data_IF_576753880343
#
_entry.id   IF_576753880343
#
_cell.length_a   1.000
_cell.length_b   1.000
_cell.length_c   1.000
_cell.angle_alpha   90.00
_cell.angle_beta   90.00
_cell.angle_gamma   90.00
#
_symmetry.space_group_name_H-M   'P 1'
#
loop_
_entity.id
_entity.type
_entity.pdbx_description
1 polymer ?
#
# COMPACT_ATOMS: atom_id res chain seq x y z
N UNK A 1 1.21 12.04 -14.99
CA UNK A 1 0.02 11.22 -15.24
C UNK A 1 -1.44 10.99 -13.74
N UNK A 2 -0.93 11.36 -12.95
CA UNK A 2 -1.80 11.50 -11.65
C UNK A 2 -2.51 12.79 -11.78
N UNK A 3 -2.28 14.16 -12.37
CA UNK A 3 -2.02 15.52 -12.21
C UNK A 3 -3.46 15.66 -13.33
N UNK A 4 -3.55 14.99 -14.29
CA UNK A 4 -4.52 15.09 -15.44
C UNK A 4 -5.62 14.19 -15.05
N UNK A 5 -5.66 13.47 -13.77
CA UNK A 5 -6.93 12.24 -13.92
C UNK A 5 -7.38 13.04 -12.78
N UNK A 6 -7.17 13.38 -11.47
CA UNK A 6 -7.38 14.42 -10.42
C UNK A 6 -8.16 15.58 -10.43
N UNK A 7 -7.61 16.24 -10.98
CA UNK A 7 -7.66 17.62 -11.66
C UNK A 7 -7.37 18.57 -10.10
N UNK A 8 -8.71 19.38 -9.38
CA UNK A 8 -8.64 20.10 -8.10
C UNK A 8 -8.26 19.13 -6.85
N UNK A 9 -8.91 17.67 -7.08
CA UNK A 9 -8.72 16.88 -5.67
C UNK A 9 -7.13 16.70 -5.45
N UNK A 10 -6.41 16.85 -6.37
CA UNK A 10 -4.55 16.87 -6.23
C UNK A 10 -3.84 17.65 -5.17
N UNK A 11 -5.17 18.56 -4.58
CA UNK A 11 -4.20 19.38 -3.51
C UNK A 11 -4.47 19.05 -1.99
N UNK A 12 -5.51 18.15 -1.79
CA UNK A 12 -5.27 17.61 -0.55
C UNK A 12 -4.74 16.69 -0.51
N UNK A 13 -4.36 15.99 -2.04
CA UNK A 13 -3.40 14.41 -1.18
C UNK A 13 -1.72 15.72 -1.36
N UNK A 14 -1.59 16.53 -1.75
CA UNK A 14 -0.22 17.34 -1.98
C UNK A 14 -0.26 17.61 -0.54
N UNK A 15 -1.21 18.47 -0.13
CA UNK A 15 -1.08 18.93 1.42
C UNK A 15 -0.85 17.72 2.41
N UNK A 16 -1.59 16.62 2.38
CA UNK A 16 -1.09 15.98 3.08
C UNK A 16 0.18 15.22 2.95
N UNK A 17 0.77 15.03 1.97
CA UNK A 17 2.17 14.48 1.67
C UNK A 17 3.16 15.71 2.13
N UNK A 18 2.63 16.89 1.48
CA UNK A 18 3.70 17.53 2.08
C UNK A 18 4.02 17.77 3.43
N UNK A 19 2.33 18.15 4.20
CA UNK A 19 3.14 18.37 5.91
C UNK A 19 3.60 17.02 6.40
N UNK A 20 3.49 15.95 6.00
CA UNK A 20 4.28 14.65 6.47
C UNK A 20 5.61 14.82 6.45
N UNK A 21 6.11 15.29 5.04
CA UNK A 21 7.69 15.31 4.78
C UNK A 21 7.95 16.60 5.91
N UNK A 22 7.45 17.56 5.76
CA UNK A 22 7.74 18.54 6.89
C UNK A 22 7.26 18.35 7.94
N UNK A 23 6.96 17.58 8.92
CA UNK A 23 6.57 16.52 10.01
C UNK A 23 7.84 16.18 10.01
N UNK A 24 7.98 15.21 9.09
CA UNK A 24 9.42 14.58 9.02
C UNK A 24 11.13 15.28 9.27
N UNK A 25 10.57 16.37 8.79
CA UNK A 25 12.25 17.50 8.85
C UNK A 25 12.13 18.01 10.47
N UNK A 26 10.48 18.16 10.70
CA UNK A 26 10.94 18.92 12.07
C UNK A 26 11.18 18.27 13.16
N UNK A 27 10.67 16.70 13.56
CA UNK A 27 10.75 16.13 14.67
C UNK A 27 11.52 15.20 14.58
N UNK A 28 11.99 14.37 15.44
CA UNK A 28 13.09 13.43 15.61
C UNK A 28 12.18 12.47 15.27
N UNK A 29 12.65 10.96 14.82
CA UNK A 29 12.74 9.72 14.52
C UNK A 29 12.03 9.47 15.97
N UNK A 30 12.32 9.58 17.04
CA UNK A 30 11.91 9.06 18.39
C UNK A 30 9.97 9.66 18.02
N UNK A 31 9.44 10.68 17.81
CA UNK A 31 7.83 11.05 17.69
C UNK A 31 7.44 11.14 16.67
N UNK A 32 8.35 10.70 15.56
CA UNK A 32 7.47 10.88 14.11
C UNK A 32 6.13 9.61 13.76
N UNK A 33 6.21 8.81 14.75
CA UNK A 33 5.25 7.49 14.14
C UNK A 33 3.93 8.05 14.77
N UNK A 34 3.58 8.83 15.97
CA UNK A 34 2.80 9.28 16.84
C UNK A 34 2.39 10.38 16.12
N UNK A 35 3.13 11.56 15.48
CA UNK A 35 2.69 12.78 14.81
C UNK A 35 2.65 11.96 13.38
N UNK A 36 2.77 11.60 12.68
CA UNK A 36 2.10 10.75 11.45
C UNK A 36 0.93 10.01 12.06
N UNK A 37 0.21 9.59 12.91
CA UNK A 37 -0.69 9.16 13.20
C UNK A 37 -1.78 10.01 13.26
N UNK A 38 -1.75 11.05 14.39
CA UNK A 38 -2.64 12.28 14.52
C UNK A 38 -2.89 12.87 13.44
N UNK A 39 -1.50 12.86 12.57
CA UNK A 39 -2.15 14.25 11.05
C UNK A 39 -2.60 13.20 10.31
N UNK A 40 -2.74 12.04 9.86
CA UNK A 40 -3.02 11.44 8.72
C UNK A 40 -4.24 10.92 9.37
N UNK A 41 -4.93 10.38 10.81
CA UNK A 41 -6.33 10.29 11.27
C UNK A 41 -6.95 11.61 11.28
N UNK A 42 -6.41 12.89 11.84
CA UNK A 42 -7.33 13.67 12.57
C UNK A 42 -7.58 14.48 10.67
N UNK A 43 -6.47 14.09 9.55
CA UNK A 43 -7.30 15.28 8.28
C UNK A 43 -8.00 14.17 7.76
N UNK A 44 -8.06 12.71 8.07
CA UNK A 44 -9.14 12.27 7.53
C UNK A 44 -10.57 12.44 7.95
N UNK A 45 -10.32 12.21 9.63
CA UNK A 45 -11.21 13.02 10.51
C UNK A 45 -12.14 13.92 9.82
N UNK A 46 -10.92 15.53 9.84
CA UNK A 46 -11.94 16.84 9.28
C UNK A 46 -12.10 16.68 8.15
N UNK A 47 -12.02 15.52 6.78
CA UNK A 47 -12.17 15.67 5.88
C UNK A 47 -13.35 14.83 5.48
N UNK A 48 -14.24 14.06 6.76
CA UNK A 48 -15.21 13.18 7.23
C UNK A 48 -16.44 13.78 7.43
N UNK A 49 -15.76 14.98 8.29
CA UNK A 49 -16.66 16.24 9.24
C UNK A 49 -16.50 17.35 8.44
N UNK A 50 -16.39 17.73 7.62
CA UNK A 50 -16.14 19.33 6.84
C UNK A 50 -17.55 19.52 6.45
N UNK A 51 -18.53 18.46 6.38
CA UNK A 51 -19.87 18.80 5.78
C UNK A 51 -20.74 19.66 7.32
N UNK A 52 -20.23 19.07 8.56
CA UNK A 52 -20.75 19.69 9.43
C UNK A 52 -20.38 20.98 10.10
N UNK A 53 -19.29 21.38 9.06
CA UNK A 53 -18.34 22.41 9.06
C UNK A 53 -18.70 23.89 7.90
N UNK A 54 -20.31 23.15 7.53
CA UNK A 54 -20.63 24.26 6.21
C UNK A 54 -20.09 24.56 4.73
N UNK A 55 -18.68 23.01 4.67
CA UNK A 55 -17.92 23.57 3.48
C UNK A 55 -18.72 22.89 2.75
N UNK A 56 -18.47 22.77 1.26
CA UNK A 56 -19.13 22.22 0.38
C UNK A 56 -18.90 20.57 0.38
N UNK A 57 -19.71 19.74 -0.35
CA UNK A 57 -19.52 18.41 -0.48
C UNK A 57 -18.06 17.88 -1.55
N UNK A 58 -17.01 17.37 -0.28
CA UNK A 58 -15.98 17.11 -1.15
C UNK A 58 -16.34 15.87 -2.39
N UNK A 59 -15.54 16.17 -3.51
CA UNK A 59 -15.77 15.72 -4.47
C UNK A 59 -15.59 13.51 -4.04
N UNK A 60 -16.04 13.00 -5.24
CA UNK A 60 -16.11 11.77 -4.82
C UNK A 60 -14.30 10.93 -4.97
N UNK A 61 -14.17 11.76 -5.81
CA UNK A 61 -12.43 11.76 -6.70
C UNK A 61 -11.80 12.22 -5.85
N UNK A 62 -12.26 13.11 -5.26
CA UNK A 62 -11.02 13.78 -3.86
C UNK A 62 -11.16 12.59 -2.48
N UNK A 63 -12.04 12.47 -2.50
CA UNK A 63 -12.76 11.20 -1.41
C UNK A 63 -11.83 9.60 -1.62
N UNK A 64 -12.01 9.62 -2.58
CA UNK A 64 -11.07 8.37 -3.21
C UNK A 64 -9.63 8.36 -3.10
N UNK A 65 -9.32 9.42 -3.77
CA UNK A 65 -7.67 9.63 -3.63
C UNK A 65 -7.41 9.91 -2.10
N UNK A 66 -8.17 10.68 -1.15
CA UNK A 66 -7.81 10.75 0.50
C UNK A 66 -7.44 9.35 0.58
N UNK A 67 -9.00 8.48 0.30
CA UNK A 67 -8.98 7.20 1.11
C UNK A 67 -7.68 6.20 0.16
N UNK A 68 -7.37 6.41 -0.90
CA UNK A 68 -6.08 5.80 -1.06
C UNK A 68 -4.66 5.65 -0.54
N UNK A 69 -4.55 7.12 -0.49
CA UNK A 69 -3.59 7.42 0.41
C UNK A 69 -3.36 7.09 1.68
N UNK A 70 -4.94 7.00 2.58
CA UNK A 70 -5.03 7.35 3.55
C UNK A 70 -5.14 5.75 4.18
N UNK A 71 -5.76 5.49 3.16
CA UNK A 71 -5.95 3.93 3.64
C UNK A 71 -5.52 2.79 2.60
N UNK A 72 -4.65 2.15 2.26
CA UNK A 72 -4.26 0.85 1.70
C UNK A 72 -5.72 0.22 2.84
N UNK A 73 -7.22 -0.28 1.95
CA UNK A 73 -7.83 -0.79 2.35
C UNK A 73 -7.66 -2.39 2.26
N UNK A 74 -7.08 -2.95 3.91
CA UNK A 74 -6.89 -4.69 3.66
C UNK A 74 -8.49 -4.71 3.85
N UNK A 75 -9.91 -5.12 3.52
CA UNK A 75 -10.44 -5.80 3.52
C UNK A 75 -10.50 -7.01 4.55
N UNK A 76 -10.06 -7.12 6.05
CA UNK A 76 -10.03 -7.31 7.06
C UNK A 76 -9.35 -6.92 8.84
N UNK A 77 -10.89 -6.79 9.27
CA UNK A 77 -11.11 -6.12 10.64
C UNK A 77 -10.30 -6.10 11.28
N UNK A 78 -9.11 -6.66 11.63
CA UNK A 78 -8.29 -6.66 12.88
C UNK A 78 -6.46 -6.36 13.04
N UNK A 79 -6.30 -5.72 12.19
CA UNK A 79 -5.03 -5.42 11.79
C UNK A 79 -5.07 -3.93 11.01
N UNK A 80 -5.68 -3.28 11.60
CA UNK A 80 -5.91 -1.80 10.69
C UNK A 80 -4.55 -1.16 11.00
N UNK A 81 -2.98 -0.61 11.08
CA UNK A 81 -2.60 0.43 11.67
C UNK A 81 -1.19 0.39 10.46
N UNK A 82 -0.75 0.42 9.44
CA UNK A 82 -0.22 0.45 8.47
C UNK A 82 -0.44 1.06 7.45
N UNK A 83 -0.67 2.56 7.25
CA UNK A 83 -0.55 3.15 6.49
C UNK A 83 0.98 3.26 5.40
N UNK A 84 1.01 3.77 4.36
CA UNK A 84 1.87 3.64 3.67
C UNK A 84 2.95 4.49 4.49
N UNK A 85 2.52 5.39 4.34
CA UNK A 85 3.41 6.73 5.48
C UNK A 85 3.60 6.47 6.80
N UNK A 86 3.08 5.83 7.75
CA UNK A 86 2.85 5.20 9.01
C UNK A 86 3.64 4.35 8.73
N UNK A 87 3.74 3.39 7.85
CA UNK A 87 4.97 1.85 8.14
C UNK A 87 6.10 2.74 7.38
N UNK A 88 6.52 3.84 6.57
CA UNK A 88 7.71 4.36 6.66
C UNK A 88 8.26 5.26 7.84
N UNK A 89 6.93 5.76 8.57
CA UNK A 89 7.41 6.34 9.74
C UNK A 89 7.86 5.35 11.12
N UNK A 90 7.07 4.31 11.08
CA UNK A 90 7.19 3.10 11.50
C UNK A 90 9.15 2.09 11.87
N UNK A 91 9.62 2.56 10.50
CA UNK A 91 10.67 2.08 9.45
C UNK A 91 11.89 2.63 9.75
N UNK A 92 11.65 4.39 10.08
CA UNK A 92 12.32 5.20 10.31
C UNK A 92 12.74 4.78 11.87
N UNK A 93 11.74 5.04 12.76
CA UNK A 93 11.94 4.87 14.34
C UNK A 93 12.93 3.78 14.22
N UNK A 94 12.49 2.96 13.60
CA UNK A 94 13.08 1.11 13.84
C UNK A 94 14.60 1.11 13.94
N UNK A 95 15.17 1.86 12.64
CA UNK A 95 16.50 2.00 11.85
C UNK A 95 17.09 3.15 13.07
N UNK A 96 16.40 4.37 13.64
CA UNK A 96 16.45 5.09 14.81
C UNK A 96 17.32 4.06 15.95
N UNK A 97 15.87 3.43 16.03
CA UNK A 97 16.53 2.38 17.52
C UNK A 97 17.74 1.77 17.39
N UNK A 98 17.77 1.24 16.66
CA UNK A 98 18.94 -0.29 15.51
C UNK A 98 20.15 1.24 16.14
N UNK A 99 20.27 1.99 15.28
CA UNK A 99 21.42 3.16 15.59
C UNK A 99 21.74 2.73 16.86
N UNK A 100 20.73 3.23 17.86
CA UNK A 100 21.28 3.33 19.00
C UNK A 100 21.38 2.61 20.14
N UNK A 101 20.93 1.34 19.93
CA UNK A 101 21.24 0.18 20.28
C UNK A 101 22.78 -0.12 19.91
N UNK A 102 23.36 -0.36 18.89
CA UNK A 102 24.60 0.04 18.46
C UNK A 102 25.77 0.61 18.93
N UNK A 103 25.08 1.94 19.44
CA UNK A 103 25.94 3.06 19.89
C UNK A 103 26.55 2.39 21.37
N UNK A 104 25.34 1.83 22.20
CA UNK A 104 25.65 0.84 23.71
C UNK A 104 26.64 -0.15 23.37
N UNK A 105 27.63 0.20 24.50
CA UNK A 105 29.15 -0.31 24.61
C UNK A 105 28.98 -1.70 25.07
N UNK A 106 27.79 -2.25 26.07
CA UNK A 106 27.45 -3.43 26.55
C UNK A 106 27.07 -4.60 25.71
N UNK A 107 27.09 -4.27 24.43
CA UNK A 107 26.43 -5.83 23.42
C UNK A 107 27.32 -7.05 23.78
N UNK A 108 26.46 -7.67 23.81
CA UNK A 108 27.17 -9.14 23.26
C UNK A 108 27.74 -9.07 21.53
N UNK A 109 29.27 -9.91 21.16
CA UNK A 109 29.35 -9.91 20.35
C UNK A 109 28.66 -10.48 19.07
N UNK A 110 27.83 -11.31 19.51
CA UNK A 110 27.03 -11.74 18.41
C UNK A 110 25.43 -11.11 18.17
N UNK A 111 25.13 -10.74 19.18
CA UNK A 111 24.08 -9.48 19.16
C UNK A 111 24.24 -8.07 18.23
N UNK A 112 26.06 -7.99 18.33
CA UNK A 112 26.11 -6.71 17.37
C UNK A 112 26.21 -7.13 16.05
N UNK A 113 27.19 -7.85 15.65
CA UNK A 113 27.15 -8.86 14.21
C UNK A 113 25.42 -8.62 13.71
N UNK A 114 24.72 -9.64 14.25
CA UNK A 114 23.15 -9.44 13.76
C UNK A 114 22.59 -7.84 13.61
N UNK A 115 22.98 -6.99 14.75
CA UNK A 115 22.41 -5.41 14.64
C UNK A 115 23.38 -4.87 13.30
N UNK A 116 24.64 -4.83 13.27
CA UNK A 116 25.01 -4.37 12.01
C UNK A 116 24.79 -4.71 10.83
N UNK A 117 24.20 -6.61 10.75
CA UNK A 117 23.85 -6.78 9.26
C UNK A 117 21.97 -5.93 9.35
N UNK A 118 21.33 -5.89 10.37
CA UNK A 118 20.41 -4.95 10.27
C UNK A 118 20.13 -3.94 9.88
N UNK A 119 21.27 -3.45 10.22
CA UNK A 119 21.61 -1.62 9.44
C UNK A 119 22.00 -1.27 8.16
N UNK A 120 22.74 -2.74 8.15
CA UNK A 120 23.00 -2.91 6.14
C UNK A 120 22.20 -2.61 5.36
N UNK A 121 20.96 -4.12 6.10
CA UNK A 121 19.98 -4.01 5.00
C UNK A 121 18.55 -3.58 4.83
N UNK A 122 18.55 -3.42 6.48
CA UNK A 122 17.33 -2.59 6.83
C UNK A 122 16.94 -1.48 7.37
N UNK A 123 18.06 -0.84 7.38
CA UNK A 123 17.75 0.53 7.78
C UNK A 123 17.74 1.48 6.78
N UNK A 124 17.18 2.81 6.86
CA UNK A 124 16.89 3.94 5.75
C UNK A 124 17.37 5.27 6.84
N UNK A 125 17.97 5.81 5.75
CA UNK A 125 18.12 7.32 6.25
C UNK A 125 17.07 7.89 5.00
N UNK A 126 15.87 8.03 4.89
CA UNK A 126 15.45 8.66 3.88
C UNK A 126 15.36 10.18 3.59
N UNK A 127 15.70 10.36 1.98
CA UNK A 127 15.68 11.73 2.05
C UNK A 127 14.13 12.04 1.85
N UNK A 128 13.80 13.77 2.25
CA UNK A 128 12.06 13.99 1.61
C UNK A 128 11.72 14.00 0.58
N UNK A 129 12.69 13.82 -0.51
CA UNK A 129 12.18 13.53 -1.75
C UNK A 129 11.69 12.14 -2.15
N UNK A 130 12.36 10.74 -1.47
CA UNK A 130 11.89 9.43 -1.55
C UNK A 130 11.24 9.38 -0.95
N UNK A 131 10.82 9.86 0.23
CA UNK A 131 9.31 10.33 0.66
C UNK A 131 8.13 10.50 -0.07
N UNK A 132 8.39 11.69 -0.98
CA UNK A 132 7.40 12.00 -2.01
C UNK A 132 7.40 10.80 -3.14
N UNK A 133 8.24 10.41 -3.72
CA UNK A 133 8.36 9.58 -4.73
C UNK A 133 7.85 8.19 -4.12
N UNK A 134 8.24 7.71 -3.20
CA UNK A 134 7.22 6.82 -2.38
C UNK A 134 6.02 6.81 -2.18
N UNK A 135 5.47 7.79 -2.07
CA UNK A 135 4.21 8.15 -1.88
C UNK A 135 3.16 8.66 -2.65
N UNK A 136 3.81 8.79 -4.12
CA UNK A 136 3.07 8.95 -5.54
C UNK A 136 4.20 7.50 -6.28
N UNK A 137 4.37 7.10 -6.12
CA UNK A 137 5.14 6.27 -6.97
C UNK A 137 3.93 5.24 -7.50
N UNK A 138 3.68 4.95 -8.72
CA UNK A 138 2.56 4.63 -9.77
C UNK A 138 2.44 3.12 -9.61
N UNK A 139 3.23 2.34 -9.00
CA UNK A 139 3.20 0.60 -8.39
C UNK A 139 2.29 0.54 -7.67
N UNK A 140 2.44 1.17 -6.61
CA UNK A 140 1.69 1.41 -5.49
C UNK A 140 0.25 1.78 -4.98
N UNK A 141 0.23 3.05 -5.90
CA UNK A 141 -0.74 4.30 -5.94
C UNK A 141 -2.30 3.56 -6.13
N UNK A 142 -2.58 2.42 -7.59
CA UNK A 142 -3.51 1.69 -7.23
C UNK A 142 -3.74 0.10 -6.76
N UNK A 143 -4.48 0.06 -6.00
CA UNK A 143 -4.74 -1.57 -5.24
C UNK A 143 -3.56 -2.21 -5.16
N UNK A 144 -2.25 -2.01 -4.91
CA UNK A 144 -1.15 -3.00 -5.13
C UNK A 144 -1.17 -3.55 -3.65
N UNK A 145 -0.12 -4.88 -3.58
CA UNK A 145 0.52 -5.25 -2.51
C UNK A 145 1.11 -4.34 -1.55
N UNK A 146 1.12 -4.26 -0.11
CA UNK A 146 1.45 -3.23 0.62
C UNK A 146 3.40 -3.74 0.47
N UNK A 147 4.26 -2.66 0.16
CA UNK A 147 5.74 -2.72 0.29
C UNK A 147 6.50 -1.77 1.33
N UNK A 148 7.47 -2.21 1.74
CA UNK A 148 8.48 -1.36 3.10
C UNK A 148 8.84 -0.17 2.24
N UNK A 149 9.30 0.85 2.56
CA UNK A 149 10.30 2.13 1.97
C UNK A 149 11.60 1.25 2.31
N UNK A 150 12.01 0.73 2.43
CA UNK A 150 13.25 -0.28 2.35
C UNK A 150 13.29 -1.26 0.85
N UNK A 151 12.40 -1.72 0.51
CA UNK A 151 12.03 -2.21 -0.56
C UNK A 151 12.37 -1.00 -1.82
N UNK A 152 11.07 -0.26 -1.63
CA UNK A 152 11.64 1.26 -2.74
C UNK A 152 12.78 1.54 -2.76
N UNK A 153 13.81 2.25 -1.77
CA UNK A 153 15.19 2.02 -2.08
C UNK A 153 16.12 1.44 -2.50
N UNK A 154 15.71 0.13 -2.17
CA UNK A 154 16.66 -0.99 -3.05
C UNK A 154 16.06 -0.94 -4.59
N UNK A 155 14.70 -0.76 -4.65
CA UNK A 155 14.59 -0.64 -6.06
C UNK A 155 14.67 0.67 -7.03
N UNK A 156 15.37 2.00 -6.32
CA UNK A 156 15.93 3.18 -6.91
C UNK A 156 17.06 3.10 -6.91
N UNK A 157 18.03 2.01 -5.75
CA UNK A 157 19.21 2.56 -5.71
C UNK A 157 19.85 0.93 -6.27
N UNK A 158 18.82 0.25 -7.06
CA UNK A 158 19.32 -1.05 -8.04
C UNK A 158 20.30 -0.75 -8.91
N UNK A 159 21.27 -1.84 -9.07
CA UNK A 159 22.26 -1.07 -10.31
C UNK A 159 21.73 -1.49 -11.40
N UNK A 160 21.62 -1.06 -13.01
CA UNK A 160 21.46 -0.99 -13.89
C UNK A 160 22.08 -2.22 -14.16
N UNK A 161 22.68 -2.93 -14.32
CA UNK A 161 23.79 -4.21 -14.67
C UNK A 161 22.63 -5.46 -14.02
N UNK A 162 22.13 -5.55 -13.17
CA UNK A 162 21.49 -6.76 -12.25
C UNK A 162 20.19 -7.12 -13.24
N UNK A 163 20.47 -8.29 -13.78
CA UNK A 163 19.80 -8.92 -14.69
C UNK A 163 18.54 -9.74 -13.99
N UNK A 164 17.34 -9.47 -13.61
CA UNK A 164 16.31 -9.57 -12.77
C UNK A 164 15.11 -10.51 -13.75
N UNK A 165 15.02 -11.70 -13.81
CA UNK A 165 14.71 -12.74 -14.79
C UNK A 165 12.72 -12.53 -14.18
N UNK A 166 11.71 -11.88 -14.08
CA UNK A 166 10.37 -11.79 -13.85
C UNK A 166 9.46 -12.56 -14.94
N UNK A 167 9.80 -12.62 -16.46
CA UNK A 167 8.49 -13.21 -17.22
C UNK A 167 8.20 -14.22 -16.93
N UNK A 168 8.53 -15.22 -16.55
CA UNK A 168 7.85 -16.33 -15.71
C UNK A 168 6.95 -16.41 -15.14
N UNK A 169 7.06 -15.37 -13.49
CA UNK A 169 5.99 -15.63 -13.32
C UNK A 169 5.20 -14.32 -12.92
N UNK A 170 5.47 -13.10 -14.35
CA UNK A 170 4.64 -12.84 -14.99
C UNK A 170 3.55 -13.23 -15.82
N UNK A 171 3.92 -14.10 -16.74
CA UNK A 171 3.31 -14.97 -16.85
C UNK A 171 2.40 -15.67 -16.28
N UNK A 172 2.28 -16.22 -15.77
CA UNK A 172 1.94 -17.30 -14.93
C UNK A 172 0.66 -16.37 -13.81
N UNK A 173 1.39 -15.62 -13.79
CA UNK A 173 0.36 -14.25 -12.73
C UNK A 173 -0.38 -13.62 -13.79
N UNK A 174 -0.59 -13.34 -14.97
CA UNK A 174 -1.39 -12.57 -15.61
C UNK A 174 -2.34 -13.56 -16.40
N UNK A 175 -2.14 -15.29 -16.59
CA UNK A 175 -2.69 -15.47 -16.73
C UNK A 175 -4.10 -16.22 -16.27
N UNK A 176 -3.79 -16.45 -14.71
CA UNK A 176 -4.61 -16.09 -13.87
C UNK A 176 -5.75 -15.41 -13.45
N UNK A 177 -5.04 -13.76 -14.49
CA UNK A 177 -6.12 -13.10 -14.11
C UNK A 177 -7.54 -12.60 -14.98
N UNK A 178 -7.49 -12.98 -16.60
CA UNK A 178 -8.46 -13.32 -17.31
C UNK A 178 -9.49 -14.08 -16.78
N UNK A 179 -9.65 -15.13 -15.96
CA UNK A 179 -10.88 -15.71 -15.60
C UNK A 179 -11.50 -14.80 -14.72
N UNK A 180 -11.40 -14.29 -13.90
CA UNK A 180 -11.16 -12.97 -12.67
C UNK A 180 -12.15 -12.11 -13.53
N UNK A 181 -11.82 -11.75 -14.33
CA UNK A 181 -12.46 -10.23 -15.49
C UNK A 181 -13.66 -10.94 -16.29
N UNK A 182 -13.19 -11.99 -17.13
CA UNK A 182 -14.54 -12.73 -17.94
C UNK A 182 -15.63 -12.94 -16.64
N UNK A 183 -15.43 -13.86 -15.74
CA UNK A 183 -16.54 -13.61 -14.75
C UNK A 183 -17.08 -12.63 -14.42
N UNK A 184 -16.43 -11.42 -14.14
CA UNK A 184 -17.17 -10.22 -13.75
C UNK A 184 -17.59 -9.70 -14.76
N UNK A 185 -17.52 -9.67 -16.07
CA UNK A 185 -18.35 -9.17 -17.16
C UNK A 185 -19.10 -10.00 -17.52
N UNK A 186 -19.21 -11.42 -17.62
CA UNK A 186 -20.72 -12.07 -17.98
C UNK A 186 -21.41 -11.71 -16.88
N UNK A 187 -21.07 -12.15 -15.29
CA UNK A 187 -21.92 -11.74 -14.23
C UNK A 187 -22.52 -10.48 -14.28
N UNK A 188 -22.15 -9.20 -14.30
CA UNK A 188 -22.13 -8.08 -14.84
C UNK A 188 -23.20 -7.46 -15.47
N UNK A 189 -23.27 -8.53 -16.36
CA UNK A 189 -24.23 -8.04 -17.53
C UNK A 189 -25.27 -8.50 -17.18
N UNK A 190 -25.73 -9.71 -16.74
CA UNK A 190 -26.83 -10.37 -16.38
C UNK A 190 -27.47 -9.51 -14.47
N UNK A 191 -26.68 -9.56 -13.84
CA UNK A 191 -27.00 -9.36 -12.39
C UNK A 191 -26.74 -8.00 -12.31
N UNK A 192 -27.48 -6.69 -12.35
CA UNK A 192 -27.09 -5.63 -12.02
C UNK A 192 -27.64 -5.48 -10.55
N UNK A 193 -26.78 -4.15 -10.23
CA UNK A 193 -27.47 -3.85 -8.78
C UNK A 193 -28.51 -2.63 -8.94
N UNK A 194 -29.00 -1.94 -10.03
CA UNK A 194 -29.92 -1.51 -9.74
C UNK A 194 -31.01 -2.18 -9.90
N UNK A 195 -31.22 -3.35 -10.21
CA UNK A 195 -32.13 -4.64 -10.46
C UNK A 195 -32.74 -5.07 -8.47
N UNK A 196 -31.76 -4.95 -7.96
CA UNK A 196 -32.09 -5.01 -6.46
C UNK A 196 -32.96 -3.84 -6.00
N UNK A 197 -32.73 -2.61 -6.56
CA UNK A 197 -33.53 -1.07 -5.89
C UNK A 197 -34.60 -1.04 -6.22
N UNK A 198 -35.16 -1.99 -7.33
CA UNK A 198 -36.42 -1.84 -8.25
C UNK A 198 -37.51 -2.60 -6.74
N UNK A 199 -38.80 -2.21 -6.99
CA UNK A 199 -39.84 -2.78 -6.81
C UNK A 199 -40.02 -3.92 -6.55
N UNK A 200 -40.00 -4.51 -7.64
CA UNK A 200 -40.86 -5.91 -8.65
C UNK A 200 -39.36 -6.90 -7.72
N UNK A 201 -38.17 -6.40 -7.60
CA UNK A 201 -37.26 -7.37 -6.54
C UNK A 201 -38.15 -7.52 -5.61
N UNK A 202 -38.47 -6.72 -4.56
CA UNK A 202 -39.13 -6.86 -3.21
C UNK A 202 -40.20 -7.38 -3.36
N UNK A 203 -40.99 -7.63 -4.35
CA UNK A 203 -42.05 -8.43 -4.55
C UNK A 203 -41.67 -10.43 -5.43
N UNK A 204 -39.75 -10.27 -5.39
CA UNK A 204 -40.04 -11.54 -5.34
C UNK A 204 -39.89 -12.51 -4.17
N UNK A 205 -39.98 -14.03 -4.19
CA UNK A 205 -39.60 -14.73 -2.86
C UNK A 205 -38.21 -14.71 -2.42
N UNK A 206 -38.15 -14.92 -0.89
CA UNK A 206 -36.57 -14.68 -0.12
C UNK A 206 -36.03 -15.12 -1.09
N UNK A 207 -36.14 -16.45 -1.44
CA UNK A 207 -34.78 -17.68 -1.96
C UNK A 207 -33.80 -17.06 -3.22
N UNK A 208 -35.06 -16.73 -3.98
CA UNK A 208 -34.47 -15.48 -5.37
C UNK A 208 -33.55 -14.50 -4.64
N UNK A 209 -34.10 -13.92 -3.84
CA UNK A 209 -33.54 -12.41 -3.62
C UNK A 209 -32.36 -12.57 -2.54
N UNK A 210 -31.90 -14.35 -1.93
CA UNK A 210 -31.11 -14.67 -1.43
C UNK A 210 -30.16 -14.81 -2.26
N UNK A 211 -30.13 -15.49 -3.62
CA UNK A 211 -29.54 -15.95 -4.37
C UNK A 211 -29.21 -15.05 -5.19
N UNK A 212 -29.81 -13.83 -5.79
CA UNK A 212 -29.37 -12.67 -6.42
C UNK A 212 -28.56 -12.10 -5.67
N UNK A 213 -28.43 -11.76 -4.35
CA UNK A 213 -27.46 -11.01 -3.41
C UNK A 213 -26.28 -12.10 -3.37
N UNK A 214 -26.33 -13.25 -3.27
CA UNK A 214 -24.72 -13.85 -3.41
C UNK A 214 -24.26 -13.73 -5.14
N UNK A 215 -25.00 -13.45 -5.78
CA UNK A 215 -24.30 -13.71 -6.86
C UNK A 215 -23.75 -12.13 -7.03
N UNK A 216 -24.35 -11.30 -6.47
CA UNK A 216 -24.00 -9.74 -6.68
C UNK A 216 -22.77 -9.48 -6.04
N UNK A 217 -22.78 -10.47 -4.50
CA UNK A 217 -21.38 -10.37 -3.79
C UNK A 217 -20.24 -10.77 -4.24
N UNK A 218 -20.64 -12.22 -5.21
CA UNK A 218 -19.50 -12.87 -5.80
C UNK A 218 -19.01 -12.15 -6.93
N UNK A 219 -19.80 -10.86 -7.82
CA UNK A 219 -18.92 -10.08 -9.34
C UNK A 219 -18.36 -8.98 -8.54
N UNK A 220 -19.01 -8.50 -7.55
CA UNK A 220 -18.25 -7.69 -6.52
C UNK A 220 -16.51 -8.08 -5.91
N UNK A 221 -16.47 -9.51 -5.53
CA UNK A 221 -15.17 -10.03 -5.34
C UNK A 221 -14.60 -10.18 -6.79
N UNK A 222 -14.95 -10.98 -7.82
CA UNK A 222 -14.34 -10.79 -9.29
C UNK A 222 -13.65 -9.88 -9.71
N UNK A 223 -14.31 -9.11 -9.53
CA UNK A 223 -14.10 -7.44 -10.01
C UNK A 223 -12.49 -6.99 -9.06
N UNK A 224 -12.73 -7.37 -7.61
CA UNK A 224 -11.58 -6.73 -6.86
C UNK A 224 -10.62 -8.00 -6.99
N UNK A 225 -10.58 -9.06 -7.03
CA UNK A 225 -9.75 -10.08 -7.41
C UNK A 225 -8.90 -9.62 -8.82
N UNK A 226 -9.52 -9.40 -9.64
CA UNK A 226 -9.09 -9.09 -11.03
C UNK A 226 -7.89 -7.60 -10.45
N UNK A 227 -8.66 -6.72 -10.35
CA UNK A 227 -7.85 -5.34 -9.76
C UNK A 227 -6.47 -5.72 -9.41
N UNK A 228 -6.46 -6.77 -8.30
CA UNK A 228 -5.43 -7.21 -7.43
C UNK A 228 -4.34 -8.08 -8.21
N UNK A 229 -5.11 -8.98 -8.87
CA UNK A 229 -4.05 -9.35 -9.99
C UNK A 229 -3.25 -9.11 -11.00
N UNK A 230 -3.99 -8.05 -11.59
CA UNK A 230 -3.57 -6.96 -12.33
C UNK A 230 -2.01 -6.14 -11.88
N UNK A 231 -2.66 -5.72 -10.43
CA UNK A 231 -1.54 -5.06 -9.90
C UNK A 231 -0.41 -5.50 -9.41
N UNK A 232 -0.93 -6.85 -8.80
CA UNK A 232 0.53 -8.03 -8.63
C UNK A 232 1.47 -7.86 -9.89
N UNK A 233 1.33 -8.01 -11.12
CA UNK A 233 1.71 -8.46 -12.07
C UNK A 233 2.16 -7.08 -12.71
N UNK A 234 1.38 -6.04 -12.18
CA UNK A 234 2.42 -4.44 -12.24
C UNK A 234 3.52 -4.01 -11.84
N UNK A 235 3.54 -4.81 -9.89
CA UNK A 235 4.57 -4.84 -9.31
C UNK A 235 5.95 -5.93 -9.93
N UNK A 236 5.33 -6.66 -10.86
CA UNK A 236 6.25 -8.06 -11.35
C UNK A 236 6.94 -7.55 -12.15
N UNK A 237 6.39 -6.68 -13.12
CA UNK A 237 7.05 -6.13 -14.30
C UNK A 237 7.77 -5.02 -14.22
N UNK A 238 7.50 -4.37 -13.20
CA UNK A 238 8.14 -3.56 -13.06
C UNK A 238 9.30 -3.55 -11.91
N UNK A 239 9.87 -4.83 -11.40
CA UNK A 239 10.70 -5.92 -10.43
C UNK A 239 10.50 -5.25 -9.10
N UNK A 240 9.79 -5.03 -8.91
CA UNK A 240 9.76 -4.16 -7.26
C UNK A 240 9.57 -5.07 -6.45
N UNK A 241 10.46 -5.11 -5.54
CA UNK A 241 10.91 -6.35 -4.07
C UNK A 241 11.56 -7.79 -4.51
N UNK A 242 12.12 -7.37 -6.02
CA UNK A 242 12.81 -8.65 -6.33
C UNK A 242 14.02 -8.85 -5.50
N UNK A 243 14.34 -9.95 -5.04
CA UNK A 243 15.61 -9.76 -4.05
C UNK A 243 16.27 -11.77 -4.54
N UNK A 244 17.70 -11.99 -4.62
CA UNK A 244 17.56 -13.26 -4.43
C UNK A 244 17.18 -14.12 -3.95
N UNK A 245 17.26 -15.65 -3.78
CA UNK A 245 16.61 -16.70 -4.02
C UNK A 245 17.39 -17.07 -2.12
N UNK A 246 18.67 -17.00 -1.96
CA UNK A 246 19.62 -16.96 -1.07
C UNK A 246 18.63 -16.28 0.05
N UNK A 247 18.23 -14.82 -0.36
CA UNK A 247 18.04 -14.11 0.92
C UNK A 247 16.85 -14.53 1.68
N UNK A 248 16.16 -15.74 1.54
CA UNK A 248 14.60 -16.11 1.47
C UNK A 248 13.82 -14.99 1.55
N UNK A 249 13.10 -13.88 0.67
CA UNK A 249 12.73 -13.23 1.00
C UNK A 249 11.33 -13.61 1.43
N UNK A 250 10.94 -12.92 2.04
CA UNK A 250 9.20 -12.96 2.47
C UNK A 250 7.94 -11.77 2.23
N UNK A 251 7.13 -12.47 1.99
CA UNK A 251 6.02 -11.61 1.35
C UNK A 251 5.41 -10.24 2.58
N UNK A 252 6.09 -9.26 2.26
CA UNK A 252 6.10 -7.49 2.55
C UNK A 252 7.24 -7.47 3.26
N UNK A 253 8.14 -8.55 4.15
CA UNK A 253 9.29 -8.41 4.51
C UNK A 253 10.70 -8.04 4.57
N UNK A 254 10.93 -8.44 3.09
CA UNK A 254 11.67 -8.37 2.08
C UNK A 254 12.85 -9.78 2.53
N UNK A 255 14.35 -9.37 2.46
CA UNK A 255 14.98 -10.22 2.90
C UNK A 255 14.96 -10.96 3.85
N UNK A 256 15.02 -11.89 4.87
CA UNK A 256 15.27 -12.40 5.78
C UNK A 256 16.39 -12.97 6.35
N UNK A 257 16.79 -13.16 5.33
CA UNK A 257 18.35 -14.25 5.64
C UNK A 257 19.22 -13.21 4.93
N UNK A 258 19.88 -12.22 6.07
CA UNK A 258 20.85 -11.46 5.89
C UNK A 258 22.12 -11.73 5.73
N UNK A 259 22.78 -13.04 6.32
CA UNK A 259 23.92 -13.53 6.52
C UNK A 259 24.16 -14.41 5.00
N UNK A 260 23.36 -14.71 4.02
CA UNK A 260 23.40 -14.79 3.23
C UNK A 260 23.39 -14.06 2.20
N UNK A 261 23.45 -12.58 2.13
CA UNK A 261 23.07 -11.42 1.54
C UNK A 261 24.98 -10.62 1.52
N UNK A 262 25.46 -11.32 2.75
CA UNK A 262 27.08 -10.19 2.94
C UNK A 262 27.43 -11.91 2.38
N UNK A 263 27.69 -12.60 1.70
CA UNK A 263 28.26 -13.66 1.39
C UNK A 263 28.74 -13.66 0.15
#
# INVERSE_FOLDING_TARGET
MFFCFAGQAVWHSLLTSSVFTLAFILFPARFLHYVAVVWCFGYLGFFRTCHYFGFSQVTPVANIVQLLLTLRVRIFMCLLIYNQLIGASFEISDSWRINNQLQHSDLHPQDKSKLELLKKYKCIEPSPMMIMLYAYCYIGLFTGPYYNLKTFEDFCNRDPETVITAEEPLLQHLQEAPPFGVAYLILSHFYTVDYVRTAEFYDRHFLYRFFYMMVIFFTFRMRIYFAWKMSECVCISARLGAYPKLSEPEKGEGPTNLHALDL
#
